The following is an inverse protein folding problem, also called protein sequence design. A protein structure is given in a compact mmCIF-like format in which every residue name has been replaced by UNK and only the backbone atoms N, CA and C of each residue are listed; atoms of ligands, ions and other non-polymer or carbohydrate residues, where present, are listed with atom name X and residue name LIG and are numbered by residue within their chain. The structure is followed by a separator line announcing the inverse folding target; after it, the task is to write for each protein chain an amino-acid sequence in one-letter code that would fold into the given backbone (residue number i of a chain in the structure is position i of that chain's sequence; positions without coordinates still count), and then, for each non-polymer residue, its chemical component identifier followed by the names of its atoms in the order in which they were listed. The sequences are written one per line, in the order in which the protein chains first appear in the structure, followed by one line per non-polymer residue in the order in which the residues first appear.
data_IF_824308380850
#
_entry.id   IF_824308380850
#
_cell.length_a   1.000
_cell.length_b   1.000
_cell.length_c   1.000
_cell.angle_alpha   90.00
_cell.angle_beta   90.00
_cell.angle_gamma   90.00
#
_symmetry.space_group_name_H-M   'P 1'
#
loop_
_entity.id
_entity.type
_entity.pdbx_description
1 polymer ?
#
# COMPACT_ATOMS: atom_id res chain seq x y z
N UNK A 1 -6.06 -25.23 11.57
CA UNK A 1 -5.85 -25.21 10.56
C UNK A 1 -6.76 -24.38 9.88
N UNK A 2 -7.85 -24.29 9.46
CA UNK A 2 -8.66 -23.91 8.43
C UNK A 2 -9.34 -22.10 8.71
N UNK A 3 -9.03 -21.36 9.89
CA UNK A 3 -9.12 -20.27 10.38
C UNK A 3 -7.39 -19.61 10.10
N UNK A 4 -5.96 -20.33 10.29
CA UNK A 4 -5.19 -19.70 10.14
C UNK A 4 -5.06 -19.67 8.65
N UNK A 5 -5.29 -20.88 7.54
CA UNK A 5 -5.07 -20.68 6.09
C UNK A 5 -6.20 -19.17 5.71
N UNK A 6 -7.82 -19.10 6.29
CA UNK A 6 -8.50 -18.35 6.36
C UNK A 6 -7.98 -16.66 6.37
N UNK A 7 -7.42 -16.31 7.33
CA UNK A 7 -7.00 -15.32 8.23
C UNK A 7 -5.42 -14.91 6.58
N UNK A 8 -4.69 -15.71 6.71
CA UNK A 8 -3.60 -15.61 6.01
C UNK A 8 -4.17 -14.92 4.36
N UNK A 9 -5.59 -15.89 4.11
CA UNK A 9 -5.70 -15.38 2.40
C UNK A 9 -6.43 -14.30 2.85
N UNK A 10 -6.91 -13.91 3.75
CA UNK A 10 -7.99 -12.62 3.51
C UNK A 10 -7.05 -11.73 4.08
N UNK A 11 -5.96 -12.09 4.84
CA UNK A 11 -5.32 -10.47 4.80
C UNK A 11 -4.03 -10.46 4.13
N UNK A 12 -3.62 -11.62 3.47
CA UNK A 12 -2.45 -11.64 2.77
C UNK A 12 -3.30 -11.29 0.83
N UNK A 13 -4.54 -11.38 0.87
CA UNK A 13 -5.01 -11.09 -0.58
C UNK A 13 -5.34 -9.82 -0.89
N UNK A 14 -6.19 -9.01 0.45
CA UNK A 14 -6.17 -7.39 0.14
C UNK A 14 -4.60 -7.00 0.33
N UNK A 15 -3.54 -7.32 0.70
CA UNK A 15 -2.06 -6.81 0.57
C UNK A 15 -1.86 -7.19 -0.80
N UNK A 16 -1.49 -8.28 -1.36
CA UNK A 16 -1.39 -8.54 -2.52
C UNK A 16 -2.03 -7.94 -3.29
N UNK A 17 -3.15 -7.77 -3.31
CA UNK A 17 -3.85 -6.21 -4.37
C UNK A 17 -3.62 -5.24 -4.71
N UNK A 18 -3.53 -4.71 -3.34
CA UNK A 18 -2.95 -3.27 -3.11
C UNK A 18 -1.94 -2.70 -3.65
N UNK A 19 -0.65 -4.10 -3.16
CA UNK A 19 0.46 -3.88 -3.77
C UNK A 19 1.31 -4.01 -4.78
N UNK A 20 0.03 -4.94 -5.90
CA UNK A 20 0.46 -5.14 -7.30
C UNK A 20 -0.21 -4.17 -8.22
N UNK A 21 -1.11 -2.72 -7.29
CA UNK A 21 -1.61 -1.83 -8.22
C UNK A 21 -0.86 -0.98 -7.85
N UNK A 22 -0.08 -0.76 -6.18
CA UNK A 22 1.29 0.16 -6.58
C UNK A 22 2.25 -0.22 -7.29
N UNK A 23 2.35 -1.61 -7.17
CA UNK A 23 3.90 -1.75 -8.13
C UNK A 23 3.30 -1.60 -9.94
N UNK A 24 2.24 -1.40 -10.05
CA UNK A 24 1.77 -1.09 -11.69
C UNK A 24 2.48 0.22 -11.88
N UNK A 25 1.54 0.88 -10.93
CA UNK A 25 1.45 2.43 -10.76
C UNK A 25 3.52 3.05 -11.00
N UNK A 26 4.00 2.38 -10.31
CA UNK A 26 5.10 2.48 -10.00
C UNK A 26 6.33 2.10 -11.54
N UNK A 27 5.90 1.11 -11.95
CA UNK A 27 6.23 0.58 -12.84
C UNK A 27 6.17 1.58 -14.19
N UNK A 28 4.54 2.20 -14.27
CA UNK A 28 4.52 3.27 -15.40
C UNK A 28 4.80 4.40 -14.97
N UNK A 29 5.08 4.99 -13.88
CA UNK A 29 6.05 6.46 -13.25
C UNK A 29 6.56 6.12 -12.04
N UNK A 30 8.12 5.81 -12.21
CA UNK A 30 8.69 5.53 -11.34
C UNK A 30 8.94 7.10 -10.75
N UNK A 31 9.46 8.20 -11.30
CA UNK A 31 9.82 9.21 -10.59
C UNK A 31 8.68 10.54 -9.94
N UNK A 32 7.11 10.36 -10.36
CA UNK A 32 6.13 10.53 -9.63
C UNK A 32 6.16 9.32 -8.19
N UNK A 33 6.24 8.42 -8.41
CA UNK A 33 6.75 7.78 -7.27
C UNK A 33 7.57 8.26 -5.81
N UNK A 34 8.68 8.31 -6.58
CA UNK A 34 9.59 8.77 -5.78
C UNK A 34 9.46 10.54 -5.11
N UNK A 35 8.88 11.23 -6.01
CA UNK A 35 8.76 12.73 -5.73
C UNK A 35 7.40 13.03 -4.87
N UNK A 36 6.27 11.68 -4.54
CA UNK A 36 5.58 11.89 -3.76
C UNK A 36 6.43 11.52 -2.37
N UNK A 37 7.21 10.07 -2.05
CA UNK A 37 7.95 9.87 -1.02
C UNK A 37 8.97 10.93 -0.32
N UNK A 38 9.67 11.10 -1.29
CA UNK A 38 10.67 12.34 -0.76
C UNK A 38 10.40 13.82 -0.44
N UNK A 39 9.19 14.40 -1.05
CA UNK A 39 8.52 15.39 -1.21
C UNK A 39 7.64 15.36 -0.19
N UNK A 40 6.58 14.43 0.30
CA UNK A 40 5.59 14.47 1.13
C UNK A 40 6.16 13.85 2.52
N UNK A 41 6.22 14.61 3.47
CA UNK A 41 6.22 13.97 4.47
C UNK A 41 5.62 12.68 5.30
N UNK A 42 4.30 12.71 5.31
CA UNK A 42 3.35 11.70 5.66
C UNK A 42 3.75 10.45 4.69
N UNK A 43 3.78 10.42 3.37
CA UNK A 43 3.96 9.23 2.54
C UNK A 43 5.14 8.59 2.99
N UNK A 44 6.78 9.08 3.09
CA UNK A 44 7.83 8.62 3.57
C UNK A 44 7.48 7.88 5.25
N UNK A 45 6.78 8.54 6.16
CA UNK A 45 6.43 7.38 7.45
C UNK A 45 5.67 6.70 6.92
N UNK A 46 4.75 6.80 6.17
CA UNK A 46 3.79 5.22 5.57
C UNK A 46 4.80 4.64 5.35
N UNK A 47 5.33 4.86 3.91
CA UNK A 47 6.42 3.84 2.94
C UNK A 47 7.47 3.03 4.25
N UNK A 48 8.09 3.93 5.06
CA UNK A 48 9.04 3.55 6.03
C UNK A 48 8.44 2.53 7.55
N UNK A 49 7.46 3.20 7.56
CA UNK A 49 6.24 1.95 8.54
C UNK A 49 6.01 0.79 7.87
N UNK A 50 5.53 0.82 6.38
CA UNK A 50 5.33 -0.66 5.86
C UNK A 50 6.95 -1.35 5.82
N UNK A 51 8.08 -0.92 5.36
CA UNK A 51 9.45 -1.43 5.20
C UNK A 51 10.01 -2.35 6.49
N UNK A 52 9.50 -1.47 7.59
CA UNK A 52 9.58 -1.99 8.95
C UNK A 52 9.15 -2.88 9.66
N UNK A 53 7.70 -3.29 8.71
CA UNK A 53 6.30 -3.81 9.36
C UNK A 53 5.40 -3.74 10.23
N UNK A 54 5.92 -2.35 10.45
CA UNK A 54 5.13 -1.56 11.58
C UNK A 54 3.43 -1.06 11.04
N UNK A 55 3.14 -1.30 10.27
CA UNK A 55 1.67 -0.95 9.37
C UNK A 55 1.52 -2.22 7.92
N UNK A 56 0.41 -2.09 7.19
CA UNK A 56 0.49 -2.68 5.85
C UNK A 56 -0.02 -1.93 4.98
N UNK A 57 -0.16 -1.83 4.23
CA UNK A 57 -0.64 -1.23 2.66
C UNK A 57 -1.80 -1.04 2.45
N UNK A 58 -2.71 -2.36 2.42
CA UNK A 58 -4.29 -2.79 3.40
C UNK A 58 -4.70 -1.88 4.89
N UNK A 59 -3.98 -1.73 5.36
CA UNK A 59 -4.16 -1.24 7.23
C UNK A 59 -3.65 0.63 6.70
N UNK A 60 -3.15 0.83 5.77
CA UNK A 60 -2.91 2.25 5.19
C UNK A 60 -4.54 2.78 4.74
N UNK A 61 -4.60 1.96 3.22
CA UNK A 61 -5.94 2.23 3.05
C UNK A 61 -7.01 2.19 3.45
N UNK A 62 -7.72 1.69 4.37
CA UNK A 62 -8.46 1.19 5.41
C UNK A 62 -8.47 2.62 6.35
N UNK A 63 -7.20 2.95 6.58
CA UNK A 63 -7.13 4.18 7.81
C UNK A 63 -6.98 5.61 6.97
N UNK A 64 -6.72 5.89 5.89
CA UNK A 64 -6.49 7.40 5.16
C UNK A 64 -7.43 7.40 4.03
N UNK A 65 -8.51 8.05 4.24
CA UNK A 65 -9.50 7.89 3.02
C UNK A 65 -8.49 8.66 1.42
N UNK A 66 -7.64 9.20 1.59
CA UNK A 66 -7.00 9.81 0.76
C UNK A 66 -6.02 9.08 0.23
N UNK A 67 -5.56 8.21 0.90
CA UNK A 67 -4.77 6.86 0.17
C UNK A 67 -5.57 6.22 -0.63
N UNK A 68 -6.71 5.55 -0.14
CA UNK A 68 -7.94 5.09 -1.30
C UNK A 68 -8.18 5.53 -2.20
N UNK A 69 -8.92 7.06 -1.74
CA UNK A 69 -8.91 7.73 -3.69
C UNK A 69 -7.34 8.13 -4.12
N UNK A 70 -6.41 8.12 -3.76
CA UNK A 70 -5.33 8.20 -4.67
C UNK A 70 -5.01 6.97 -5.46
N UNK A 71 -5.15 5.82 -4.49
CA UNK A 71 -5.17 4.34 -5.07
C UNK A 71 -6.05 3.91 -6.24
N UNK A 72 -7.61 4.76 -6.32
CA UNK A 72 -8.62 4.61 -6.82
C UNK A 72 -8.46 5.66 -8.37
N UNK A 73 -8.14 6.79 -8.30
CA UNK A 73 -7.17 7.06 -8.93
C UNK A 73 -6.28 7.11 -9.94
N UNK A 74 -5.41 6.03 -9.63
CA UNK A 74 -4.23 5.71 -10.20
C UNK A 74 -4.40 4.37 -11.08
N UNK A 75 -5.74 3.44 -10.67
CA UNK A 75 -6.00 2.34 -11.43
C UNK A 75 -6.33 3.01 -12.85
#
# INVERSE_FOLDING_TARGET
ALNYAFAIKAGLGVEMGVGRRMLKLFERRPGLLHAVLTGFRPAWKSFAGITRGTTSLAELVRTHPLAQRALHAMD
#
